data_IF_089783270208
#
_entry.id   IF_089783270208
#
_cell.length_a   1.000
_cell.length_b   1.000
_cell.length_c   1.000
_cell.angle_alpha   90.00
_cell.angle_beta   90.00
_cell.angle_gamma   90.00
#
_symmetry.space_group_name_H-M   'P 1'
#
loop_
_entity.id
_entity.type
_entity.pdbx_description
1 polymer ?
#
# COMPACT_ATOMS: atom_id res chain seq x y z
N UNK A 1 7.75 -20.23 2.19
CA UNK A 1 6.18 -20.89 1.09
C UNK A 1 5.07 -19.90 1.93
N UNK A 2 5.45 -19.78 3.46
CA UNK A 2 3.91 -18.76 3.60
C UNK A 2 3.68 -17.04 3.26
N UNK A 3 4.57 -16.87 2.27
CA UNK A 3 4.47 -15.05 2.45
C UNK A 3 4.14 -15.29 0.70
N UNK A 4 4.06 -16.41 0.15
CA UNK A 4 3.35 -16.87 -1.16
C UNK A 4 2.03 -17.02 -1.02
N UNK A 5 1.76 -17.65 -0.17
CA UNK A 5 0.27 -18.41 0.37
C UNK A 5 -0.75 -17.88 1.28
N UNK A 6 -0.49 -16.68 1.76
CA UNK A 6 -1.00 -16.04 2.95
C UNK A 6 -1.37 -14.34 2.91
N UNK A 7 -2.73 -14.44 2.63
CA UNK A 7 -3.49 -13.11 2.10
C UNK A 7 -2.47 -12.18 2.72
N UNK A 8 -2.43 -10.64 2.32
CA UNK A 8 -1.37 -9.46 2.82
C UNK A 8 -2.46 -8.78 3.69
N UNK A 9 -2.00 -8.20 4.73
CA UNK A 9 -3.28 -7.51 5.48
C UNK A 9 -3.17 -6.20 4.36
N UNK A 10 -2.75 -5.21 3.50
CA UNK A 10 -3.01 -4.40 2.57
C UNK A 10 -3.86 -4.60 1.37
N UNK A 11 -3.71 -5.85 0.78
CA UNK A 11 -4.59 -6.24 -0.33
C UNK A 11 -5.82 -7.31 -0.05
N UNK A 12 -5.82 -7.58 1.20
CA UNK A 12 -6.43 -9.07 1.47
C UNK A 12 -6.15 -10.46 0.79
N UNK A 13 -5.36 -10.16 -0.47
CA UNK A 13 -5.10 -11.13 -1.53
C UNK A 13 -3.56 -11.91 -1.62
N UNK A 14 -3.71 -13.22 -1.70
CA UNK A 14 -2.40 -14.05 -1.29
C UNK A 14 -1.13 -13.28 -2.66
N UNK A 15 -0.27 -13.32 -2.76
CA UNK A 15 0.98 -12.66 -3.85
C UNK A 15 1.33 -13.73 -4.80
N UNK A 16 0.75 -15.08 -4.77
CA UNK A 16 0.71 -15.59 -5.67
C UNK A 16 -0.35 -15.76 -6.68
N UNK A 17 -1.65 -15.80 -6.21
CA UNK A 17 -2.90 -15.24 -6.88
C UNK A 17 -2.64 -14.03 -8.01
N UNK A 18 -2.00 -12.88 -7.15
CA UNK A 18 -1.84 -11.71 -7.88
C UNK A 18 -0.86 -11.96 -9.10
N UNK A 19 0.20 -13.01 -9.49
CA UNK A 19 0.62 -12.61 -10.56
C UNK A 19 0.03 -14.08 -11.25
N UNK A 20 -0.55 -15.05 -10.91
CA UNK A 20 -1.01 -15.86 -11.74
C UNK A 20 -2.68 -16.19 -11.78
N UNK A 21 -3.18 -15.34 -11.18
CA UNK A 21 -4.35 -14.86 -11.65
C UNK A 21 -5.28 -16.35 -11.02
N UNK A 22 -4.72 -17.20 -10.41
CA UNK A 22 -5.29 -18.67 -9.87
C UNK A 22 -5.07 -19.05 -8.82
N UNK A 23 -5.82 -19.73 -7.75
CA UNK A 23 -5.60 -20.36 -6.41
C UNK A 23 -4.60 -21.39 -6.74
N UNK A 24 -3.30 -20.82 -5.58
CA UNK A 24 -2.33 -21.72 -5.80
C UNK A 24 -2.15 -23.13 -5.60
N UNK A 25 -1.86 -24.41 -6.55
CA UNK A 25 -2.13 -25.87 -5.13
C UNK A 25 -0.42 -25.56 -5.08
N UNK A 26 -0.17 -25.67 -3.52
CA UNK A 26 1.42 -25.93 -3.12
C UNK A 26 1.93 -27.17 -3.68
N UNK A 27 3.02 -27.13 -4.00
CA UNK A 27 3.88 -28.38 -4.50
C UNK A 27 4.20 -29.44 -3.25
N UNK A 28 3.69 -28.98 -2.12
CA UNK A 28 3.78 -30.13 -1.03
C UNK A 28 2.91 -30.43 -0.94
N UNK A 29 2.01 -29.87 -1.13
CA UNK A 29 0.12 -30.86 -1.16
C UNK A 29 0.01 -31.98 -2.31
N UNK A 30 1.32 -32.03 -3.95
CA UNK A 30 1.28 -33.13 -4.16
C UNK A 30 1.72 -34.85 -3.83
N UNK A 31 2.03 -34.78 -2.59
CA UNK A 31 2.41 -35.69 -1.74
C UNK A 31 1.71 -36.12 -1.16
N UNK A 32 0.60 -35.39 -1.00
CA UNK A 32 -0.86 -36.27 0.30
C UNK A 32 -1.77 -35.36 -0.35
N UNK A 33 -3.22 -35.92 -0.25
CA UNK A 33 -4.33 -35.83 -1.18
C UNK A 33 -5.08 -34.71 -0.39
N UNK A 34 -4.79 -33.01 -0.14
CA UNK A 34 -5.50 -32.43 0.57
C UNK A 34 -6.34 -32.21 -0.32
N UNK A 35 -7.31 -31.44 0.80
CA UNK A 35 -8.93 -31.07 0.49
C UNK A 35 -8.84 -30.50 -0.79
N UNK A 36 -7.84 -29.60 -0.83
CA UNK A 36 -7.84 -28.64 -1.97
C UNK A 36 -7.79 -29.20 -3.24
N UNK A 37 -6.75 -30.44 -3.11
CA UNK A 37 -6.59 -31.16 -4.42
C UNK A 37 -7.63 -32.14 -4.82
N UNK A 38 -8.27 -32.96 -3.43
CA UNK A 38 -9.41 -33.68 -3.91
C UNK A 38 -10.39 -32.83 -4.86
N UNK A 39 -10.77 -31.24 -4.06
CA UNK A 39 -11.75 -30.82 -4.80
C UNK A 39 -11.23 -29.37 -5.80
N UNK A 40 -10.10 -29.80 -5.77
CA UNK A 40 -9.70 -28.76 -7.47
C UNK A 40 -10.58 -28.94 -8.29
N UNK A 41 -10.90 -27.96 -9.09
CA UNK A 41 -11.81 -27.88 -10.61
C UNK A 41 -11.48 -26.93 -11.24
N UNK A 42 -10.95 -26.60 -12.54
CA UNK A 42 -10.08 -25.76 -13.22
C UNK A 42 -11.45 -24.93 -13.32
N UNK A 43 -12.67 -25.74 -13.99
CA UNK A 43 -14.00 -25.00 -14.60
C UNK A 43 -14.33 -23.90 -13.21
N UNK A 44 -14.26 -24.19 -11.82
CA UNK A 44 -14.45 -23.58 -11.09
C UNK A 44 -13.57 -21.85 -10.61
N UNK A 45 -12.40 -22.55 -11.13
CA UNK A 45 -11.03 -21.58 -11.05
C UNK A 45 -11.27 -20.62 -12.16
N UNK A 46 -11.56 -20.71 -13.31
CA UNK A 46 -11.74 -19.90 -14.36
C UNK A 46 -12.94 -19.16 -14.05
N UNK A 47 -14.13 -19.50 -13.10
CA UNK A 47 -15.56 -18.70 -13.05
C UNK A 47 -15.09 -17.56 -12.33
N UNK A 48 -14.60 -18.07 -11.53
CA UNK A 48 -13.87 -17.62 -9.68
C UNK A 48 -12.96 -16.24 -10.61
N UNK A 49 -12.33 -16.27 -11.62
CA UNK A 49 -11.41 -15.01 -12.20
C UNK A 49 -12.37 -14.50 -12.70
N UNK A 50 -13.39 -14.85 -13.56
CA UNK A 50 -14.31 -14.15 -14.43
C UNK A 50 -15.08 -13.20 -13.24
N UNK A 51 -15.10 -13.34 -12.24
CA UNK A 51 -15.93 -12.86 -10.95
C UNK A 51 -15.31 -11.67 -11.14
N UNK A 52 -13.90 -12.44 -10.35
CA UNK A 52 -12.92 -11.34 -9.99
C UNK A 52 -12.85 -10.21 -10.78
N UNK A 53 -12.74 -10.44 -11.96
CA UNK A 53 -12.53 -9.81 -13.15
C UNK A 53 -13.15 -8.51 -13.04
N UNK A 54 -14.90 -8.63 -12.65
CA UNK A 54 -15.75 -8.00 -12.52
C UNK A 54 -16.03 -7.30 -11.67
N UNK A 55 -15.16 -7.58 -10.54
CA UNK A 55 -15.20 -6.95 -9.44
C UNK A 55 -13.52 -6.14 -9.42
N UNK A 56 -13.07 -6.06 -10.11
CA UNK A 56 -11.57 -5.19 -9.75
C UNK A 56 -11.96 -3.25 -9.86
N UNK A 57 -13.00 -3.32 -10.68
CA UNK A 57 -13.49 -2.03 -10.60
C UNK A 57 -13.73 -1.28 -9.28
N UNK A 58 -14.90 -2.26 -8.72
CA UNK A 58 -15.09 -1.86 -7.32
C UNK A 58 -14.18 -1.80 -6.42
N UNK A 59 -13.15 -2.73 -6.39
CA UNK A 59 -11.89 -2.77 -5.65
C UNK A 59 -11.00 -1.45 -5.42
N UNK A 60 -10.98 -1.21 -7.22
CA UNK A 60 -10.10 0.13 -7.18
C UNK A 60 -10.78 1.27 -6.71
N UNK A 61 -11.71 1.64 -6.89
CA UNK A 61 -12.61 2.53 -6.22
C UNK A 61 -12.81 2.35 -4.63
N UNK A 62 -12.93 1.15 -4.26
CA UNK A 62 -12.45 1.47 -2.60
C UNK A 62 -11.03 1.47 -2.09
N UNK A 63 -10.13 1.23 -3.09
CA UNK A 63 -8.98 1.61 -2.47
C UNK A 63 -8.19 3.03 -2.86
N UNK A 64 -9.34 3.64 -3.81
CA UNK A 64 -8.84 4.92 -4.31
C UNK A 64 -10.02 5.74 -3.05
N UNK A 65 -10.49 5.39 -2.60
CA UNK A 65 -11.47 6.39 -1.55
C UNK A 65 -10.78 6.08 -0.58
N UNK A 66 -10.06 5.04 -0.10
CA UNK A 66 -8.91 5.09 1.30
C UNK A 66 -7.72 5.80 1.35
N UNK A 67 -7.24 5.60 -0.16
CA UNK A 67 -6.13 6.79 -0.75
C UNK A 67 -6.37 8.59 -0.59
N UNK A 68 -7.69 9.05 -0.61
CA UNK A 68 -8.17 9.63 -0.35
C UNK A 68 -8.30 10.65 0.84
N UNK A 69 -8.85 9.32 1.78
CA UNK A 69 -9.36 9.69 3.08
C UNK A 69 -8.23 9.68 4.03
N UNK A 70 -7.09 8.72 3.68
CA UNK A 70 -5.88 9.22 4.36
C UNK A 70 -5.02 10.35 3.89
N UNK A 71 -5.05 10.83 2.82
CA UNK A 71 -4.41 11.98 2.04
C UNK A 71 -4.94 13.20 3.24
N UNK A 72 -6.19 13.06 3.16
CA UNK A 72 -7.38 13.93 3.95
C UNK A 72 -6.46 14.11 5.72
N UNK A 73 -6.46 12.72 6.17
CA UNK A 73 -6.40 12.77 7.43
C UNK A 73 -4.64 13.26 7.46
N UNK A 74 -4.03 13.12 6.31
CA UNK A 74 -2.66 13.92 6.60
C UNK A 74 -2.77 15.35 6.52
N UNK A 75 -3.02 15.95 5.03
CA UNK A 75 -3.39 17.14 5.07
C UNK A 75 -4.13 17.90 6.90
N UNK A 76 -5.06 17.49 7.20
CA UNK A 76 -5.50 18.22 8.45
C UNK A 76 -4.73 17.97 9.44
N UNK A 77 -4.31 17.06 9.51
CA UNK A 77 -3.15 16.92 10.95
C UNK A 77 -1.99 17.44 11.03
N UNK A 78 -1.58 17.90 9.51
CA UNK A 78 -0.35 18.76 9.09
C UNK A 78 -1.23 20.27 9.33
N UNK A 79 -2.15 20.87 8.76
CA UNK A 79 -2.96 22.25 8.57
C UNK A 79 -3.12 22.73 9.93
N UNK A 80 -3.52 21.57 11.06
CA UNK A 80 -3.91 21.71 12.70
C UNK A 80 -2.75 22.24 13.87
N UNK A 81 -1.34 21.63 13.05
CA UNK A 81 -0.05 21.61 13.65
C UNK A 81 0.87 22.66 12.94
N UNK A 82 0.50 23.44 11.61
CA UNK A 82 0.98 24.30 11.05
C UNK A 82 0.39 25.90 11.79
N UNK A 83 0.94 27.08 11.93
CA UNK A 83 0.49 28.29 12.26
C UNK A 83 1.11 29.21 11.61
N UNK A 84 0.10 29.56 10.76
CA UNK A 84 0.58 30.91 9.59
C UNK A 84 1.20 31.95 10.57
N UNK A 85 2.63 32.53 10.47
CA UNK A 85 3.06 33.40 11.03
C UNK A 85 3.00 34.97 9.62
N UNK A 86 2.69 35.72 10.27
CA UNK A 86 2.73 37.18 9.06
C UNK A 86 4.17 37.96 9.79
N UNK A 87 5.09 38.08 8.97
CA UNK A 87 6.24 39.07 9.27
C UNK A 87 6.45 40.30 8.44
N UNK A 88 6.25 41.44 9.37
CA UNK A 88 6.82 42.52 8.99
C UNK A 88 8.12 43.39 8.51
N UNK A 89 8.15 44.12 7.98
CA UNK A 89 9.79 44.96 7.71
C UNK A 89 10.20 45.48 8.71
N UNK A 90 11.63 44.84 9.23
CA UNK A 90 12.11 44.85 10.53
C UNK A 90 12.15 43.66 11.60
N UNK A 91 11.72 42.99 11.18
CA UNK A 91 11.09 41.68 12.07
C UNK A 91 12.31 40.35 11.98
N UNK A 92 13.07 40.37 12.96
CA UNK A 92 14.38 38.90 12.67
C UNK A 92 13.31 37.88 12.29
N UNK A 93 14.42 36.98 11.56
CA UNK A 93 13.60 35.73 11.14
C UNK A 93 14.88 34.51 11.48
N UNK A 94 14.83 33.38 11.54
CA UNK A 94 15.84 32.47 11.36
C UNK A 94 15.48 31.97 10.20
N UNK A 95 16.48 31.90 9.21
CA UNK A 95 16.54 31.19 8.18
C UNK A 95 17.30 30.17 8.38
N UNK A 96 16.79 29.02 7.86
CA UNK A 96 17.11 27.61 7.92
C UNK A 96 17.91 27.31 6.63
N UNK A 97 19.37 27.15 6.96
CA UNK A 97 20.80 27.27 6.13
C UNK A 97 20.66 25.64 5.24
N UNK A 98 20.11 25.76 4.16
CA UNK A 98 20.77 24.78 3.40
C UNK A 98 21.88 23.92 3.03
N UNK A 99 22.33 22.75 3.34
CA UNK A 99 23.66 22.55 3.54
C UNK A 99 24.16 21.94 2.08
N UNK A 100 23.52 22.72 1.15
CA UNK A 100 24.34 22.36 -0.44
C UNK A 100 25.64 23.21 -0.09
N UNK A 101 25.57 24.44 0.41
CA UNK A 101 26.79 25.15 0.92
C UNK A 101 27.70 24.76 1.58
N UNK A 102 28.78 24.18 1.13
CA UNK A 102 30.49 23.72 2.25
C UNK A 102 30.31 24.83 3.88
N UNK A 103 29.33 23.83 4.48
CA UNK A 103 29.68 24.43 6.17
C UNK A 103 31.03 24.94 6.68
N UNK A 104 31.39 25.53 6.66
CA UNK A 104 32.66 25.53 7.62
C UNK A 104 32.49 25.43 9.20
N UNK A 105 33.53 24.47 9.76
CA UNK A 105 33.25 23.89 11.18
C UNK A 105 33.02 25.30 12.35
N UNK A 106 32.27 26.22 12.15
CA UNK A 106 31.67 27.79 13.20
C UNK A 106 30.50 27.76 12.63
N UNK A 107 29.63 27.57 11.83
CA UNK A 107 28.55 28.06 11.56
C UNK A 107 27.48 27.01 12.19
N UNK A 108 26.30 28.00 12.63
CA UNK A 108 25.23 27.71 13.59
C UNK A 108 24.38 26.00 13.85
N UNK A 109 24.49 25.17 14.34
CA UNK A 109 24.00 23.74 14.12
C UNK A 109 22.54 23.86 14.09
#
# INVERSE_FOLDING_TARGET
>A
MAYRTTPRGSTGEIPFALVYRIEAIIPAELGIPSHRYLHFSEACNTELLRKKLDLIEELREKAFIRVQMNKNIMINAHNKRVKIRSFQVGDLVLQRVDTLKPIGKLDPT
#
